data_IF_106415879683
#
_entry.id   IF_106415879683
#
_cell.length_a   1.000
_cell.length_b   1.000
_cell.length_c   1.000
_cell.angle_alpha   90.00
_cell.angle_beta   90.00
_cell.angle_gamma   90.00
#
_symmetry.space_group_name_H-M   'P 1'
#
loop_
_entity.id
_entity.type
_entity.pdbx_description
1 polymer ?
#
# COMPACT_ATOMS: atom_id res chain seq x y z
N UNK A 1 31.67 13.44 -7.94
CA UNK A 1 30.59 13.72 -6.67
C UNK A 1 29.81 15.11 -6.96
N UNK A 2 30.70 15.87 -7.07
CA UNK A 2 29.86 17.02 -8.04
C UNK A 2 29.19 17.63 -9.15
N UNK A 3 29.41 16.79 -10.31
CA UNK A 3 28.26 16.63 -11.87
C UNK A 3 27.65 15.84 -11.33
N UNK A 4 27.68 14.41 -10.50
CA UNK A 4 26.64 14.01 -10.14
C UNK A 4 25.37 14.59 -9.33
N UNK A 5 25.42 15.26 -8.39
CA UNK A 5 24.91 16.36 -7.32
C UNK A 5 24.21 17.32 -8.58
N UNK A 6 25.14 17.77 -9.39
CA UNK A 6 24.19 18.77 -10.48
C UNK A 6 23.66 17.73 -11.61
N UNK A 7 23.80 16.88 -12.01
CA UNK A 7 23.05 16.63 -12.60
C UNK A 7 21.35 15.95 -12.00
N UNK A 8 21.47 15.39 -10.82
CA UNK A 8 20.65 15.29 -9.84
C UNK A 8 19.64 16.40 -9.76
N UNK A 9 20.25 17.24 -9.09
CA UNK A 9 19.65 18.91 -8.98
C UNK A 9 18.68 19.46 -9.98
N UNK A 10 19.35 18.82 -11.22
CA UNK A 10 18.71 19.63 -12.69
C UNK A 10 17.66 18.34 -12.73
N UNK A 11 17.19 17.18 -12.53
CA UNK A 11 16.34 15.86 -12.87
C UNK A 11 15.23 16.64 -12.32
N UNK A 12 14.15 15.78 -12.85
CA UNK A 12 12.65 16.32 -12.43
C UNK A 12 12.62 16.32 -11.14
N UNK A 13 12.94 14.79 -10.42
CA UNK A 13 13.23 13.93 -9.15
C UNK A 13 13.86 15.12 -8.34
N UNK A 14 15.24 15.27 -8.82
CA UNK A 14 15.47 16.25 -7.66
C UNK A 14 14.91 17.03 -7.37
N UNK A 15 14.27 18.35 -8.77
CA UNK A 15 13.31 19.59 -7.86
C UNK A 15 12.17 18.82 -6.80
N UNK A 16 11.53 17.88 -7.53
CA UNK A 16 10.54 17.23 -6.72
C UNK A 16 11.22 17.26 -5.00
N UNK A 17 11.91 16.46 -4.93
CA UNK A 17 12.48 16.40 -3.85
C UNK A 17 13.62 17.50 -2.74
N UNK A 18 13.99 18.37 -3.78
CA UNK A 18 14.99 19.59 -2.78
C UNK A 18 13.89 19.79 -1.46
N UNK A 19 12.61 20.05 -1.78
CA UNK A 19 11.73 20.80 -0.27
C UNK A 19 11.51 20.00 0.58
N UNK A 20 11.95 18.23 -0.30
CA UNK A 20 10.87 17.35 1.09
C UNK A 20 12.49 16.88 1.15
N UNK A 21 12.99 17.02 2.40
CA UNK A 21 14.13 16.20 3.08
C UNK A 21 13.47 14.65 3.66
N UNK A 22 12.69 14.60 4.50
CA UNK A 22 11.83 13.64 4.77
C UNK A 22 11.48 12.50 4.09
N UNK A 23 11.37 12.86 2.61
CA UNK A 23 10.99 12.39 1.73
C UNK A 23 12.79 11.54 0.75
N UNK A 24 13.70 12.47 0.84
CA UNK A 24 14.42 12.02 0.21
C UNK A 24 15.24 11.16 1.45
N UNK A 25 15.43 11.09 2.81
CA UNK A 25 15.84 10.30 3.79
C UNK A 25 15.12 8.82 3.33
N UNK A 26 13.60 9.18 3.29
CA UNK A 26 12.76 7.74 2.76
C UNK A 26 13.36 6.82 1.91
N UNK A 27 13.49 7.72 0.94
CA UNK A 27 14.12 6.90 -0.08
C UNK A 27 15.64 6.11 -0.66
N UNK A 28 16.28 7.34 0.50
CA UNK A 28 18.08 7.20 0.58
C UNK A 28 17.41 5.66 1.46
N UNK A 29 16.66 5.49 2.30
CA UNK A 29 16.29 4.23 3.13
C UNK A 29 15.87 2.92 2.51
N UNK A 30 15.27 3.45 1.57
CA UNK A 30 14.76 2.33 0.57
C UNK A 30 15.45 2.03 -0.38
N UNK A 31 16.44 2.48 -0.93
CA UNK A 31 17.33 1.94 -1.85
C UNK A 31 18.49 1.52 -0.80
N UNK A 32 19.06 2.02 0.30
CA UNK A 32 19.64 1.28 0.90
C UNK A 32 19.57 -0.27 1.20
N UNK A 33 18.06 0.08 2.04
CA UNK A 33 17.40 -1.52 2.34
C UNK A 33 17.53 -2.86 1.18
N UNK A 34 16.66 -2.14 -0.24
CA UNK A 34 16.92 -2.95 -1.16
C UNK A 34 18.45 -3.40 -1.74
N UNK A 35 19.23 -2.81 -1.29
CA UNK A 35 20.96 -3.24 -1.33
C UNK A 35 21.16 -4.37 -0.10
N UNK A 36 21.09 -3.56 1.25
CA UNK A 36 21.71 -4.65 2.16
C UNK A 36 21.11 -5.29 2.81
N UNK A 37 19.81 -5.60 2.78
CA UNK A 37 18.78 -6.85 2.82
C UNK A 37 19.00 -8.04 2.28
N UNK A 38 19.23 -8.17 1.03
CA UNK A 38 19.66 -8.84 -0.19
C UNK A 38 21.16 -9.60 0.38
N UNK A 39 22.31 -8.22 0.23
CA UNK A 39 23.18 -8.92 1.09
C UNK A 39 23.56 -9.45 1.89
N UNK A 40 22.71 -9.05 2.89
CA UNK A 40 22.62 -9.87 4.50
C UNK A 40 22.01 -11.11 4.44
N UNK A 41 21.34 -12.05 3.64
CA UNK A 41 20.80 -12.75 3.31
C UNK A 41 21.53 -14.00 2.37
N UNK A 42 21.77 -13.30 1.17
CA UNK A 42 22.28 -14.27 0.33
C UNK A 42 23.48 -14.36 0.43
N UNK A 43 24.70 -13.03 0.62
CA UNK A 43 26.37 -13.09 0.98
C UNK A 43 27.02 -13.73 2.44
N UNK A 44 26.35 -13.29 2.94
CA UNK A 44 26.26 -13.49 4.66
C UNK A 44 26.39 -15.21 4.98
N UNK A 45 27.36 -15.91 5.35
CA UNK A 45 26.85 -17.19 5.99
C UNK A 45 25.75 -17.31 6.78
N UNK A 46 25.15 -18.42 7.05
CA UNK A 46 23.60 -18.89 8.05
C UNK A 46 24.45 -18.90 9.41
N UNK A 47 25.48 -19.70 9.39
CA UNK A 47 25.94 -19.34 11.03
C UNK A 47 26.84 -17.95 11.51
N UNK A 48 26.49 -16.46 10.57
CA UNK A 48 26.96 -15.42 11.01
C UNK A 48 26.06 -15.03 11.91
N UNK A 49 26.44 -14.19 13.18
CA UNK A 49 25.15 -13.27 13.94
C UNK A 49 24.82 -12.25 12.99
N UNK A 50 25.69 -11.48 11.59
CA UNK A 50 25.30 -10.66 10.76
C UNK A 50 23.64 -11.43 9.84
N UNK A 51 23.95 -12.60 9.61
CA UNK A 51 23.27 -12.96 8.54
C UNK A 51 21.42 -12.51 8.89
N UNK A 52 20.89 -12.47 8.19
CA UNK A 52 19.15 -11.94 7.97
C UNK A 52 18.53 -13.63 7.42
N UNK A 53 17.95 -14.34 8.46
CA UNK A 53 16.83 -15.30 8.04
C UNK A 53 15.82 -14.53 7.02
N UNK A 54 15.85 -15.26 6.24
CA UNK A 54 14.53 -15.31 4.69
C UNK A 54 13.47 -15.25 5.33
N UNK A 55 13.19 -15.52 6.70
CA UNK A 55 11.57 -15.61 7.27
C UNK A 55 11.47 -14.02 7.31
N UNK A 56 12.44 -13.26 7.85
CA UNK A 56 12.57 -11.81 8.00
C UNK A 56 12.22 -11.00 6.89
N UNK A 57 13.08 -11.35 5.35
CA UNK A 57 13.25 -10.82 4.20
C UNK A 57 11.89 -10.97 3.84
N UNK A 58 10.92 -12.08 3.86
CA UNK A 58 9.20 -11.86 3.36
C UNK A 58 8.90 -10.80 4.34
N UNK A 59 8.85 -11.06 5.82
CA UNK A 59 8.49 -10.27 6.64
C UNK A 59 8.06 -8.60 6.67
N UNK A 60 9.44 -8.31 6.35
CA UNK A 60 9.82 -6.80 5.73
C UNK A 60 9.23 -6.48 4.46
N UNK A 61 9.05 -7.56 3.62
CA UNK A 61 8.59 -7.37 2.02
C UNK A 61 6.86 -7.15 1.94
N UNK A 62 6.40 -7.79 3.19
CA UNK A 62 5.14 -7.61 3.28
C UNK A 62 4.98 -6.27 4.02
N UNK A 63 5.70 -5.87 5.22
CA UNK A 63 5.40 -4.66 5.72
C UNK A 63 5.37 -3.34 4.47
N UNK A 64 6.73 -3.78 3.55
CA UNK A 64 6.59 -2.20 2.21
C UNK A 64 5.34 -2.88 1.48
N UNK A 65 4.81 -3.58 1.40
CA UNK A 65 3.18 -3.65 0.54
C UNK A 65 2.03 -3.34 1.17
N UNK A 66 2.25 -3.46 2.61
CA UNK A 66 1.38 -2.27 3.48
C UNK A 66 1.72 -0.96 3.50
N UNK A 67 2.95 -0.99 3.55
CA UNK A 67 3.41 1.05 3.52
C UNK A 67 2.86 1.76 1.54
N UNK A 68 3.31 0.39 0.33
CA UNK A 68 2.52 1.48 -0.23
C UNK A 68 0.99 1.21 -0.48
N UNK A 69 0.07 0.39 0.21
CA UNK A 69 -1.12 0.28 0.53
C UNK A 69 -1.40 1.96 1.48
N UNK A 70 -0.77 1.73 2.82
CA UNK A 70 -1.12 3.23 3.07
C UNK A 70 -0.74 4.43 2.43
N UNK A 71 0.54 4.65 1.97
CA UNK A 71 0.61 5.54 0.93
C UNK A 71 -0.37 6.17 -0.06
N UNK A 72 -1.24 5.08 -0.76
CA UNK A 72 -2.38 4.97 -2.00
C UNK A 72 -3.11 5.33 -0.99
N UNK A 73 -4.09 4.93 0.10
CA UNK A 73 -4.69 6.20 1.21
C UNK A 73 -4.73 7.33 1.31
N UNK A 74 -3.24 7.76 2.22
CA UNK A 74 -2.67 9.05 2.26
C UNK A 74 -2.61 9.69 1.20
N UNK A 75 -2.61 9.18 -0.07
CA UNK A 75 -2.58 10.52 -1.26
C UNK A 75 -4.25 11.11 -1.64
N UNK A 76 -5.50 10.22 -1.11
CA UNK A 76 -6.75 10.59 -1.17
C UNK A 76 -7.34 10.83 0.13
N UNK A 77 -6.89 10.84 1.19
CA UNK A 77 -7.37 10.87 2.65
C UNK A 77 -6.66 12.27 3.21
N UNK A 78 -5.50 11.91 2.90
CA UNK A 78 -4.38 13.57 3.29
C UNK A 78 -4.81 14.61 2.61
N UNK A 79 -4.58 14.27 1.61
CA UNK A 79 -4.51 15.69 0.22
C UNK A 79 -6.22 15.93 -0.80
N UNK A 80 -6.75 14.79 -0.61
CA UNK A 80 -7.99 15.30 -1.32
C UNK A 80 -9.56 15.36 0.16
N UNK A 81 -8.58 14.44 1.35
CA UNK A 81 -9.96 15.03 2.41
C UNK A 81 -11.00 13.79 2.14
N UNK A 82 -10.89 12.82 1.28
CA UNK A 82 -11.95 11.62 0.88
C UNK A 82 -11.25 10.48 2.00
N UNK A 83 -12.05 10.47 3.02
CA UNK A 83 -11.64 9.35 3.95
C UNK A 83 -12.41 7.58 3.46
N UNK A 84 -11.60 7.32 2.26
CA UNK A 84 -12.33 5.79 1.74
C UNK A 84 -11.59 4.62 3.15
N UNK A 85 -12.48 4.07 3.20
CA UNK A 85 -12.58 2.45 3.53
C UNK A 85 -12.95 1.21 2.91
N UNK A 86 -12.80 1.66 1.69
CA UNK A 86 -12.71 0.75 0.18
C UNK A 86 -11.43 0.00 -0.33
N UNK A 87 -10.02 0.68 0.15
CA UNK A 87 -8.64 0.22 0.16
C UNK A 87 -8.21 -0.77 0.14
N UNK A 88 -8.91 -1.72 1.54
CA UNK A 88 -8.46 -3.17 1.30
C UNK A 88 -9.74 -3.85 -0.16
N UNK A 89 -10.53 -3.22 -0.59
CA UNK A 89 -11.19 -4.15 -1.70
C UNK A 89 -9.67 -3.64 -3.16
N UNK A 90 -9.19 -2.55 -3.01
CA UNK A 90 -8.53 -2.31 -4.06
C UNK A 90 -7.56 -3.25 -4.41
N UNK A 91 -6.91 -3.54 -2.77
CA UNK A 91 -6.14 -3.94 -2.12
C UNK A 91 -5.85 -5.89 -2.99
N UNK A 92 -7.50 -6.53 -2.53
CA UNK A 92 -7.50 -7.85 -2.68
C UNK A 92 -7.38 -8.03 -4.05
N UNK A 93 -8.51 -7.28 -5.14
CA UNK A 93 -8.66 -7.37 -6.18
C UNK A 93 -7.39 -7.53 -6.62
N UNK A 94 -6.60 -6.63 -6.42
CA UNK A 94 -5.16 -6.59 -7.37
C UNK A 94 -4.68 -8.21 -6.89
N UNK A 95 -4.36 -7.91 -5.52
CA UNK A 95 -3.81 -10.00 -5.26
C UNK A 95 -4.84 -10.94 -5.75
N UNK A 96 -5.52 -10.68 -6.42
CA UNK A 96 -6.23 -11.68 -6.70
C UNK A 96 -5.71 -11.96 -8.42
N UNK A 97 -5.80 -10.92 -8.54
CA UNK A 97 -5.13 -10.70 -10.17
C UNK A 97 -4.06 -11.52 -10.65
N UNK A 98 -2.97 -11.12 -9.29
CA UNK A 98 -2.03 -11.90 -9.18
C UNK A 98 -2.49 -13.32 -8.97
N UNK A 99 -2.73 -13.68 -8.04
CA UNK A 99 -3.23 -14.96 -7.49
C UNK A 99 -3.59 -15.87 -8.70
N UNK A 100 -4.43 -15.56 -9.47
CA UNK A 100 -5.06 -16.32 -10.51
C UNK A 100 -3.98 -16.72 -11.63
N UNK A 101 -2.65 -15.17 -12.12
CA UNK A 101 -1.45 -15.77 -12.89
C UNK A 101 -1.01 -17.18 -11.94
N UNK A 102 -0.64 -16.71 -10.59
CA UNK A 102 0.44 -18.24 -9.81
C UNK A 102 -0.48 -19.17 -9.86
N UNK A 103 -1.86 -19.25 -9.72
CA UNK A 103 -2.33 -20.04 -9.55
C UNK A 103 -2.07 -21.17 -11.30
N UNK A 104 -1.98 -20.67 -12.81
CA UNK A 104 -2.39 -20.94 -13.94
C UNK A 104 -0.56 -21.16 -14.06
N UNK A 105 0.23 -20.83 -13.28
CA UNK A 105 1.70 -21.43 -13.35
C UNK A 105 1.68 -23.02 -12.91
N UNK A 106 1.06 -23.69 -11.85
CA UNK A 106 0.94 -24.16 -11.49
C UNK A 106 0.80 -25.39 -12.13
N UNK A 107 -0.04 -25.81 -13.57
CA UNK A 107 -0.37 -26.69 -13.92
C UNK A 107 -0.39 -28.11 -13.91
N UNK A 108 0.06 -29.13 -14.29
CA UNK A 108 0.03 -30.51 -13.71
C UNK A 108 0.67 -30.31 -12.45
N UNK A 109 1.59 -29.71 -12.09
CA UNK A 109 1.80 -30.00 -10.73
C UNK A 109 0.96 -30.13 -9.58
N UNK A 110 -0.11 -29.65 -9.66
CA UNK A 110 -0.90 -29.67 -8.77
C UNK A 110 -1.24 -30.86 -8.14
N UNK A 111 -1.72 -31.25 -7.02
CA UNK A 111 -2.64 -32.26 -6.11
C UNK A 111 -3.36 -33.36 -7.34
N UNK A 112 -4.14 -32.69 -8.41
CA UNK A 112 -5.11 -32.90 -9.28
C UNK A 112 -4.19 -33.56 -10.51
N UNK A 113 -3.38 -33.36 -10.43
CA UNK A 113 -2.62 -33.33 -12.22
C UNK A 113 -3.38 -32.72 -13.41
N UNK A 114 -4.03 -31.54 -12.82
CA UNK A 114 -5.02 -30.87 -14.31
C UNK A 114 -4.20 -29.92 -14.98
N UNK A 115 -3.93 -29.61 -16.19
CA UNK A 115 -2.97 -28.82 -16.25
C UNK A 115 -3.66 -27.61 -16.94
N UNK A 116 -5.27 -27.64 -17.37
CA UNK A 116 -6.19 -26.76 -17.28
C UNK A 116 -7.00 -26.12 -16.14
N UNK A 117 -7.33 -26.62 -15.42
CA UNK A 117 -8.10 -26.12 -13.90
C UNK A 117 -7.15 -26.77 -12.76
N UNK A 118 -7.05 -25.06 -12.03
CA UNK A 118 -6.77 -25.17 -10.65
C UNK A 118 -7.42 -26.18 -9.68
N UNK A 119 -6.76 -26.53 -8.75
CA UNK A 119 -6.53 -27.80 -8.03
C UNK A 119 -7.93 -27.41 -7.53
N UNK A 120 -8.23 -26.40 -6.43
CA UNK A 120 -9.39 -25.87 -6.09
C UNK A 120 -10.91 -26.32 -6.80
N UNK A 121 -11.00 -25.77 -8.30
CA UNK A 121 -11.83 -25.87 -9.23
C UNK A 121 -12.13 -27.69 -9.39
N UNK A 122 -10.94 -28.32 -9.98
CA UNK A 122 -11.18 -29.83 -9.83
C UNK A 122 -11.23 -30.44 -8.84
N UNK A 123 -11.13 -29.93 -7.36
CA UNK A 123 -12.04 -30.27 -5.95
C UNK A 123 -13.79 -30.12 -6.82
N UNK A 124 -13.83 -29.23 -6.62
CA UNK A 124 -15.67 -28.29 -6.91
C UNK A 124 -16.23 -28.58 -8.05
N UNK A 125 -15.67 -30.00 -8.89
CA UNK A 125 -16.13 -30.50 -10.15
C UNK A 125 -16.51 -29.28 -11.12
N UNK A 126 -15.57 -28.56 -11.40
CA UNK A 126 -15.72 -27.57 -12.48
C UNK A 126 -15.13 -28.54 -13.60
N UNK A 127 -16.18 -28.41 -14.64
CA UNK A 127 -15.82 -29.19 -16.14
C UNK A 127 -14.52 -28.22 -16.98
N UNK A 128 -14.86 -26.50 -16.89
CA UNK A 128 -14.68 -25.81 -17.61
C UNK A 128 -13.63 -24.64 -17.04
N UNK A 129 -12.56 -23.89 -17.39
CA UNK A 129 -12.45 -22.72 -17.17
C UNK A 129 -13.37 -21.80 -17.43
N UNK A 130 -13.53 -20.68 -15.89
CA UNK A 130 -14.30 -19.92 -16.50
C UNK A 130 -13.67 -18.82 -17.34
N UNK A 131 -14.75 -17.80 -17.94
CA UNK A 131 -14.17 -16.61 -19.16
C UNK A 131 -13.69 -16.17 -18.79
N UNK A 132 -13.50 -15.35 -16.86
CA UNK A 132 -13.08 -14.42 -16.84
C UNK A 132 -11.21 -14.35 -16.23
N UNK A 133 -11.31 -16.48 -16.39
CA UNK A 133 -9.26 -16.74 -16.00
C UNK A 133 -9.04 -16.44 -17.49
N UNK A 134 -9.28 -16.53 -18.57
CA UNK A 134 -8.38 -16.57 -19.56
C UNK A 134 -7.52 -15.40 -19.74
N UNK A 135 -6.46 -15.57 -20.59
CA UNK A 135 -5.91 -14.31 -19.74
C UNK A 135 -4.78 -14.54 -19.05
N UNK A 136 -4.49 -15.14 -18.04
CA UNK A 136 -3.80 -14.87 -17.26
C UNK A 136 -3.15 -16.21 -17.02
N UNK A 137 -2.61 -16.83 -17.68
CA UNK A 137 -1.40 -17.21 -18.52
C UNK A 137 -0.50 -16.66 -18.89
N UNK A 138 -0.75 -15.16 -18.97
CA UNK A 138 -0.11 -14.24 -19.64
C UNK A 138 0.72 -13.35 -18.17
N UNK A 139 1.90 -13.12 -17.93
CA UNK A 139 2.57 -12.24 -16.85
C UNK A 139 1.98 -11.26 -17.27
N UNK A 140 1.80 -10.67 -18.38
CA UNK A 140 1.68 -9.00 -18.68
C UNK A 140 0.24 -8.49 -18.74
N UNK A 141 -0.83 -9.75 -19.15
CA UNK A 141 -1.89 -9.67 -18.87
C UNK A 141 -2.57 -9.64 -17.97
N UNK A 142 -1.33 -10.23 -16.82
CA UNK A 142 -2.01 -10.15 -15.27
C UNK A 142 -1.78 -8.75 -14.71
N UNK A 143 -0.60 -8.41 -14.84
CA UNK A 143 -0.05 -7.05 -14.43
C UNK A 143 -0.99 -5.67 -15.17
N UNK A 144 -1.13 -6.17 -16.41
CA UNK A 144 -2.48 -5.28 -16.70
C UNK A 144 -3.77 -5.16 -15.66
N UNK A 145 -4.27 -6.09 -15.76
CA UNK A 145 -5.50 -6.61 -14.99
C UNK A 145 -5.29 -6.14 -13.30
N UNK A 146 -3.77 -6.28 -12.89
CA UNK A 146 -3.79 -5.74 -11.48
C UNK A 146 -3.70 -4.06 -11.11
N UNK A 147 -3.52 -3.88 -12.45
CA UNK A 147 -4.03 -1.96 -12.57
C UNK A 147 -5.38 -1.82 -12.92
N UNK A 148 -5.71 -2.51 -13.97
CA UNK A 148 -7.19 -2.12 -14.44
C UNK A 148 -8.01 -2.53 -13.58
N UNK A 149 -8.74 -3.92 -12.82
CA UNK A 149 -9.46 -3.87 -12.29
C UNK A 149 -9.81 -3.42 -11.06
N UNK A 150 -8.98 -2.79 -10.02
CA UNK A 150 -8.59 -1.97 -9.35
C UNK A 150 -9.22 -0.71 -9.85
N UNK A 151 -8.92 0.22 -10.96
CA UNK A 151 -9.26 1.08 -11.19
C UNK A 151 -10.43 1.16 -11.87
N UNK A 152 -10.87 0.22 -12.23
CA UNK A 152 -12.58 0.18 -12.88
C UNK A 152 -13.42 -0.11 -11.77
N UNK A 153 -13.12 -0.66 -11.10
CA UNK A 153 -14.23 -0.48 -9.76
C UNK A 153 -14.20 1.19 -9.16
N UNK A 154 -12.61 1.31 -9.06
CA UNK A 154 -13.00 2.83 -8.85
C UNK A 154 -13.37 3.83 -9.63
N UNK A 155 -13.21 3.95 -10.70
CA UNK A 155 -13.95 4.33 -11.58
C UNK A 155 -15.38 4.79 -11.47
N UNK A 156 -16.03 2.81 -11.88
CA UNK A 156 -17.42 3.50 -11.63
C UNK A 156 -18.17 4.23 -10.47
N UNK A 157 -17.32 3.11 -9.70
CA UNK A 157 -17.96 3.72 -8.13
C UNK A 157 -17.79 4.96 -7.73
N UNK A 158 -16.66 5.48 -8.03
CA UNK A 158 -16.27 7.14 -7.85
C UNK A 158 -17.22 8.09 -8.46
N UNK A 159 -16.82 7.36 -9.89
CA UNK A 159 -18.17 8.25 -10.89
C UNK A 159 -19.50 8.64 -10.36
N UNK A 160 -20.24 7.48 -10.02
CA UNK A 160 -21.54 7.21 -9.35
C UNK A 160 -21.52 8.32 -8.22
N UNK A 161 -20.71 7.97 -7.06
CA UNK A 161 -20.49 9.01 -5.80
C UNK A 161 -20.23 10.31 -5.97
N UNK A 162 -19.38 10.65 -6.86
CA UNK A 162 -18.76 12.05 -6.64
C UNK A 162 -19.90 12.55 -7.81
N UNK A 163 -20.27 12.15 -8.67
CA UNK A 163 -21.62 12.99 -9.39
C UNK A 163 -22.55 12.83 -8.65
N UNK A 164 -22.82 11.90 -7.88
CA UNK A 164 -24.10 12.29 -6.72
C UNK A 164 -24.04 13.01 -5.59
N UNK A 165 -22.77 13.87 -5.14
CA UNK A 165 -22.30 14.79 -4.41
C UNK A 165 -21.70 14.01 -3.21
N UNK A 166 -21.83 12.87 -3.27
CA UNK A 166 -21.57 11.91 -1.65
C UNK A 166 -20.39 12.35 -1.38
N UNK A 167 -20.53 13.11 0.16
CA UNK A 167 -19.43 12.93 0.63
C UNK A 167 -18.96 13.02 2.30
N UNK A 168 -18.01 12.79 2.77
CA UNK A 168 -17.79 12.75 4.02
C UNK A 168 -18.46 11.38 4.40
N UNK A 169 -18.82 11.19 5.60
CA UNK A 169 -18.76 9.83 6.54
C UNK A 169 -19.96 8.88 5.89
N UNK A 170 -20.57 9.80 4.96
CA UNK A 170 -21.76 8.82 4.03
C UNK A 170 -20.84 8.06 2.76
N UNK A 171 -19.82 8.72 2.21
CA UNK A 171 -18.77 8.42 1.30
C UNK A 171 -17.79 7.21 2.14
N UNK A 172 -17.41 7.25 3.47
CA UNK A 172 -16.47 5.99 4.03
C UNK A 172 -17.56 5.11 4.17
N UNK A 173 -18.72 4.97 4.47
CA UNK A 173 -19.68 3.74 4.80
C UNK A 173 -20.19 3.25 3.48
N UNK A 174 -20.49 4.32 2.40
CA UNK A 174 -20.74 3.51 1.20
C UNK A 174 -19.41 3.12 0.42
N UNK A 175 -18.36 3.40 0.66
CA UNK A 175 -16.78 2.25 0.30
C UNK A 175 -16.86 1.43 1.40
N UNK A 176 -17.47 0.94 2.54
CA UNK A 176 -17.10 0.03 3.76
C UNK A 176 -18.13 -1.30 2.69
N UNK A 177 -19.48 -1.08 2.48
CA UNK A 177 -20.49 -1.52 2.05
C UNK A 177 -20.19 -2.48 0.35
N UNK A 178 -19.50 -1.44 0.12
CA UNK A 178 -18.59 -2.43 -1.55
C UNK A 178 -17.76 -3.34 -1.01
N UNK A 179 -17.06 -3.01 0.22
CA UNK A 179 -16.03 -3.90 0.69
C UNK A 179 -16.57 -5.70 1.49
N UNK A 180 -17.11 -5.07 1.87
CA UNK A 180 -18.65 -6.09 2.40
C UNK A 180 -19.57 -6.97 1.66
N UNK A 181 -20.07 -6.24 0.31
CA UNK A 181 -20.13 -6.78 -0.43
C UNK A 181 -19.07 -7.86 -1.87
N UNK A 182 -18.24 -7.35 -2.03
CA UNK A 182 -17.23 -7.77 -2.50
C UNK A 182 -16.50 -9.30 -1.75
N UNK A 183 -16.13 -9.47 0.24
CA UNK A 183 -16.31 -10.29 0.81
C UNK A 183 -16.86 -11.61 0.83
N UNK A 184 -18.39 -11.37 0.12
CA UNK A 184 -19.66 -12.04 0.55
C UNK A 184 -19.63 -12.44 -1.01
N UNK A 185 -19.27 -12.09 -1.96
CA UNK A 185 -19.02 -12.33 -3.15
C UNK A 185 -17.51 -13.22 -3.45
N UNK A 186 -16.81 -13.57 -2.82
CA UNK A 186 -15.52 -13.91 -2.79
C UNK A 186 -15.53 -14.93 -1.66
N UNK A 187 -16.68 -15.00 -0.65
CA UNK A 187 -16.44 -16.20 0.26
C UNK A 187 -17.26 -17.10 -0.99
N UNK A 188 -17.80 -17.22 -2.06
CA UNK A 188 -18.67 -18.19 -2.36
C UNK A 188 -17.94 -19.09 -3.26
N UNK A 189 -17.83 -20.59 -3.36
CA UNK A 189 -17.43 -21.49 -4.12
C UNK A 189 -17.81 -21.32 -5.57
N UNK A 190 -19.15 -20.80 -6.35
CA UNK A 190 -19.67 -21.27 -7.19
C UNK A 190 -18.81 -19.53 -8.13
N UNK A 191 -18.42 -18.82 -7.51
CA UNK A 191 -17.48 -17.69 -7.71
C UNK A 191 -16.89 -17.80 -8.87
N UNK A 192 -15.52 -19.11 -8.45
CA UNK A 192 -14.59 -19.52 -9.24
C UNK A 192 -13.74 -19.15 -8.37
N UNK A 193 -13.18 -18.23 -7.22
CA UNK A 193 -11.69 -17.56 -6.35
C UNK A 193 -11.33 -18.65 -4.92
N UNK A 194 -11.78 -19.52 -5.15
CA UNK A 194 -11.12 -20.46 -4.34
C UNK A 194 -12.11 -20.06 -2.89
N UNK A 195 -13.09 -19.50 -3.31
CA UNK A 195 -14.07 -20.00 -1.44
C UNK A 195 -13.31 -19.13 -0.80
N UNK A 196 -13.87 -19.76 0.83
CA UNK A 196 -13.25 -19.61 1.62
C UNK A 196 -11.80 -19.45 2.51
N UNK A 197 -11.18 -20.27 1.47
CA UNK A 197 -9.69 -20.71 1.42
C UNK A 197 -9.14 -19.73 0.61
N UNK A 198 -9.38 -19.46 -0.28
CA UNK A 198 -9.14 -18.25 -1.35
C UNK A 198 -8.28 -19.30 -2.59
N UNK A 199 -6.81 -18.75 -2.82
CA UNK A 199 -6.16 -19.11 -3.79
C UNK A 199 -4.71 -19.02 -3.17
N UNK A 200 -4.19 -20.50 -3.12
CA UNK A 200 -2.52 -20.67 -2.25
C UNK A 200 -1.80 -22.02 -2.72
N UNK A 201 -0.78 -22.16 -2.29
CA UNK A 201 -0.52 -23.18 -2.86
C UNK A 201 0.67 -22.75 -4.20
N UNK A 202 0.67 -21.60 -4.19
CA UNK A 202 1.33 -20.93 -5.42
C UNK A 202 3.14 -21.47 -5.39
N UNK A 203 3.25 -22.11 -7.02
CA UNK A 203 4.49 -22.62 -6.91
C UNK A 203 5.74 -21.98 -7.00
N UNK A 204 5.44 -20.86 -8.74
CA UNK A 204 6.76 -20.43 -9.10
C UNK A 204 6.07 -18.98 -9.69
N UNK A 205 6.67 -18.31 -10.01
CA UNK A 205 6.52 -17.22 -10.67
C UNK A 205 7.49 -17.31 -11.79
N UNK A 206 7.20 -16.41 -13.14
CA UNK A 206 7.83 -16.88 -14.49
C UNK A 206 9.23 -17.47 -14.59
N UNK A 207 8.12 -18.86 -13.97
CA UNK A 207 9.53 -20.27 -13.92
C UNK A 207 10.62 -20.01 -12.52
N UNK A 208 10.48 -19.11 -12.08
CA UNK A 208 11.05 -19.09 -10.65
C UNK A 208 10.84 -19.34 -9.45
N UNK A 209 11.18 -20.46 -8.39
CA UNK A 209 10.37 -20.67 -7.54
C UNK A 209 10.13 -19.94 -6.26
N UNK A 210 9.06 -19.63 -5.63
CA UNK A 210 8.70 -18.80 -4.80
C UNK A 210 9.13 -19.27 -3.32
N UNK A 211 9.34 -20.66 -3.08
CA UNK A 211 10.62 -21.03 -1.73
C UNK A 211 11.77 -20.76 -2.01
N UNK A 212 12.61 -20.49 -3.62
CA UNK A 212 14.03 -19.83 -3.22
C UNK A 212 14.47 -18.84 -2.64
N UNK A 213 15.33 -18.26 -2.25
CA UNK A 213 15.60 -17.40 -1.07
C UNK A 213 15.94 -16.37 -2.05
N UNK A 214 16.58 -16.47 -3.39
CA UNK A 214 16.56 -15.40 -4.58
C UNK A 214 15.70 -14.33 -5.31
N UNK A 215 14.38 -16.05 -5.13
CA UNK A 215 12.94 -14.97 -5.45
C UNK A 215 12.49 -14.09 -3.97
N UNK A 216 12.56 -14.45 -3.18
CA UNK A 216 12.09 -13.81 -2.38
C UNK A 216 12.89 -12.99 -1.84
N UNK A 217 13.96 -12.43 -2.37
CA UNK A 217 15.18 -11.29 -2.27
C UNK A 217 14.73 -10.50 -3.17
N UNK A 218 14.39 -10.92 -4.30
CA UNK A 218 13.95 -10.17 -5.62
C UNK A 218 12.74 -9.39 -5.38
N UNK A 219 11.66 -10.18 -4.57
CA UNK A 219 10.19 -9.76 -4.73
C UNK A 219 10.59 -8.94 -3.28
N UNK A 220 11.30 -8.96 -2.73
CA UNK A 220 11.66 -7.65 -1.31
C UNK A 220 12.51 -6.49 -1.99
N UNK A 221 13.18 -6.28 -3.19
CA UNK A 221 13.88 -5.34 -3.87
C UNK A 221 12.63 -4.93 -4.61
N UNK A 222 12.04 -5.73 -5.59
CA UNK A 222 10.59 -4.81 -6.32
C UNK A 222 9.36 -4.00 -5.24
N UNK A 223 9.26 -4.77 -4.20
CA UNK A 223 8.24 -4.05 -3.51
C UNK A 223 9.00 -2.58 -2.66
N UNK A 224 10.73 -2.92 -2.12
CA UNK A 224 10.77 -1.25 -1.85
C UNK A 224 10.92 -0.57 -3.01
N UNK A 225 11.07 -0.62 -4.45
CA UNK A 225 11.73 -0.11 -5.31
C UNK A 225 9.84 0.32 -5.73
N UNK A 226 8.61 -0.37 -5.38
CA UNK A 226 7.61 0.02 -5.92
C UNK A 226 7.01 1.06 -4.96
N UNK A 227 7.14 1.09 -3.38
CA UNK A 227 7.33 2.04 -2.67
C UNK A 227 7.84 3.67 -2.73
N UNK A 228 9.27 3.26 -3.25
CA UNK A 228 10.05 4.42 -3.79
C UNK A 228 9.32 4.77 -5.08
N UNK A 229 9.04 4.63 -6.08
CA UNK A 229 8.14 4.74 -7.54
C UNK A 229 6.84 5.78 -7.48
N UNK A 230 5.82 4.73 -5.99
CA UNK A 230 4.51 5.69 -5.71
C UNK A 230 5.09 6.89 -4.79
N UNK A 231 5.65 6.44 -4.11
CA UNK A 231 6.12 8.07 -3.15
C UNK A 231 6.37 9.25 -4.53
N UNK A 232 7.39 8.24 -5.11
CA UNK A 232 8.14 9.72 -6.25
C UNK A 232 6.67 10.15 -6.86
N UNK A 233 5.79 9.21 -7.41
CA UNK A 233 4.56 9.74 -7.86
C UNK A 233 3.24 10.73 -7.91
N UNK A 234 3.10 10.16 -6.34
CA UNK A 234 2.62 10.44 -5.05
C UNK A 234 2.69 11.99 -4.78
N UNK A 235 4.44 12.43 -4.75
CA UNK A 235 4.83 13.77 -4.62
C UNK A 235 4.87 14.25 -5.34
N UNK A 236 4.95 14.23 -7.10
CA UNK A 236 4.86 14.88 -8.14
C UNK A 236 2.99 15.19 -8.44
N UNK A 237 2.46 14.54 -8.00
CA UNK A 237 0.93 14.69 -7.97
C UNK A 237 0.77 15.88 -7.32
N UNK A 238 0.92 15.66 -5.95
CA UNK A 238 0.72 17.10 -5.02
C UNK A 238 1.46 18.11 -5.11
N UNK A 239 2.90 18.03 -5.49
CA UNK A 239 3.79 19.54 -5.68
C UNK A 239 3.29 20.12 -6.70
N UNK A 240 2.43 19.66 -7.97
CA UNK A 240 1.64 19.50 -9.26
C UNK A 240 0.83 21.20 -9.13
N UNK A 241 0.30 21.57 -9.93
CA UNK A 241 -0.96 22.58 -9.31
C UNK A 241 -2.49 21.47 -9.65
N UNK A 242 -2.20 20.51 -9.89
CA UNK A 242 -3.59 19.50 -9.69
C UNK A 242 -3.21 19.40 -8.06
N UNK A 243 -2.22 18.63 -7.95
CA UNK A 243 -2.39 18.92 -6.21
C UNK A 243 -2.75 19.91 -5.35
N UNK A 244 -2.42 21.08 -5.71
CA UNK A 244 -2.77 22.76 -4.88
C UNK A 244 -4.47 22.81 -4.78
N UNK A 245 -4.74 22.06 -6.10
CA UNK A 245 -6.80 22.29 -6.07
C UNK A 245 -6.99 20.94 -5.21
N UNK A 246 -6.14 19.80 -4.97
CA UNK A 246 -6.86 18.58 -4.52
C UNK A 246 -6.91 19.54 -2.75
N UNK A 247 -5.68 19.49 -2.46
CA UNK A 247 -5.71 20.96 -1.13
C UNK A 247 -6.83 21.59 -0.44
N UNK A 248 -7.12 22.49 -1.83
CA UNK A 248 -8.52 23.25 -1.95
C UNK A 248 -9.72 23.10 -1.97
N UNK A 249 -9.98 21.45 -2.40
CA UNK A 249 -10.89 20.77 -2.47
C UNK A 249 -11.20 20.02 -0.52
N UNK A 250 -10.02 19.80 -0.23
CA UNK A 250 -9.82 18.93 1.17
C UNK A 250 -10.47 20.31 2.40
N UNK A 251 -9.97 21.74 2.01
CA UNK A 251 -10.25 22.49 3.10
C UNK A 251 -11.33 22.99 2.72
N UNK A 252 -11.93 23.54 1.74
CA UNK A 252 -13.30 24.31 1.32
C UNK A 252 -13.88 23.84 0.07
N UNK A 253 -14.15 22.59 -0.41
CA UNK A 253 -14.95 21.79 -1.58
C UNK A 253 -15.65 22.96 -1.96
N UNK A 254 -16.64 23.60 -1.36
CA UNK A 254 -18.04 24.30 -1.80
C UNK A 254 -17.06 25.97 -2.22
N UNK A 255 -15.95 26.35 -1.82
CA UNK A 255 -15.69 27.68 -2.48
C UNK A 255 -14.67 27.26 -3.63
N UNK A 256 -14.02 26.25 -4.08
CA UNK A 256 -13.43 25.37 -4.88
C UNK A 256 -14.35 25.14 -6.05
N UNK A 257 -15.30 24.92 -6.00
CA UNK A 257 -16.15 24.60 -6.71
C UNK A 257 -16.74 26.07 -7.60
N UNK A 258 -16.99 27.00 -6.38
CA UNK A 258 -17.87 28.43 -6.78
C UNK A 258 -16.71 28.94 -7.73
N UNK A 259 -15.34 28.64 -7.52
CA UNK A 259 -13.72 29.42 -8.87
C UNK A 259 -14.18 28.83 -9.88
N UNK A 260 -14.89 27.47 -10.05
CA UNK A 260 -15.19 27.33 -11.50
C UNK A 260 -14.50 25.59 -11.78
N UNK A 261 -14.03 25.08 -10.74
CA UNK A 261 -13.26 24.11 -10.70
C UNK A 261 -14.31 22.75 -10.79
N UNK A 262 -14.19 21.50 -11.49
CA UNK A 262 -14.78 20.86 -11.68
C UNK A 262 -14.50 19.67 -10.57
N UNK A 263 -14.76 19.52 -9.07
CA UNK A 263 -14.43 19.14 -8.18
C UNK A 263 -14.40 17.64 -8.47
N UNK A 264 -15.40 16.92 -9.13
CA UNK A 264 -15.74 15.56 -9.11
C UNK A 264 -14.42 14.67 -10.03
N UNK A 265 -14.21 15.68 -11.26
CA UNK A 265 -13.43 14.98 -11.84
C UNK A 265 -11.51 14.91 -10.96
N UNK A 266 -10.97 15.93 -10.29
CA UNK A 266 -10.17 16.06 -9.51
C UNK A 266 -10.48 14.53 -8.36
N UNK A 267 -11.54 14.62 -8.26
CA UNK A 267 -11.78 13.38 -6.89
C UNK A 267 -11.57 11.93 -7.27
N UNK A 268 -11.81 11.84 -8.50
CA UNK A 268 -12.25 10.35 -9.11
C UNK A 268 -10.64 9.88 -9.71
N UNK A 269 -9.96 11.00 -10.21
CA UNK A 269 -8.73 10.51 -11.13
C UNK A 269 -7.94 10.16 -9.48
N UNK A 270 -7.90 11.07 -8.46
CA UNK A 270 -6.62 10.46 -7.59
C UNK A 270 -7.50 9.56 -7.08
N UNK A 271 -8.80 8.83 -6.67
CA UNK A 271 -9.03 8.00 -6.31
C UNK A 271 -8.58 6.95 -7.04
N UNK A 272 -9.22 7.00 -8.76
CA UNK A 272 -8.25 6.13 -9.30
C UNK A 272 -6.96 5.39 -9.58
N UNK A 273 -6.01 6.50 -9.05
CA UNK A 273 -4.99 6.22 -8.99
C UNK A 273 -4.58 5.94 -7.92
N UNK A 274 -5.28 6.28 -6.59
CA UNK A 274 -4.85 5.43 -5.42
C UNK A 274 -5.60 4.23 -5.55
N UNK A 275 -6.33 3.70 -6.24
CA UNK A 275 -6.73 2.02 -6.44
C UNK A 275 -5.88 1.36 -7.38
N UNK A 276 -5.31 1.82 -8.16
CA UNK A 276 -4.30 1.23 -8.72
C UNK A 276 -2.80 1.18 -8.11
N UNK A 277 -2.70 1.87 -7.38
CA UNK A 277 -1.69 1.75 -6.14
C UNK A 277 -1.91 0.65 -5.10
N UNK A 278 -3.05 0.56 -5.03
CA UNK A 278 -3.48 -0.31 -3.38
C UNK A 278 -3.57 -1.49 -4.43
N UNK A 279 -3.89 -1.70 -5.72
CA UNK A 279 -3.56 -3.09 -6.29
C UNK A 279 -2.47 -3.82 -6.58
N UNK A 280 -1.78 -2.56 -6.80
CA UNK A 280 -0.16 -2.99 -7.08
C UNK A 280 0.58 -3.46 -5.66
N UNK A 281 0.31 -2.95 -4.45
CA UNK A 281 0.09 -3.84 -3.52
C UNK A 281 0.05 -4.83 -2.91
N UNK A 282 -1.10 -5.60 -3.44
CA UNK A 282 -1.69 -6.61 -3.21
C UNK A 282 -1.14 -7.50 -4.22
N UNK A 283 -0.77 -7.06 -5.62
CA UNK A 283 -0.34 -8.05 -6.28
C UNK A 283 1.25 -8.22 -5.89
N UNK A 284 2.01 -7.43 -5.16
CA UNK A 284 3.27 -7.58 -4.10
C UNK A 284 3.38 -8.40 -3.01
N UNK A 285 2.27 -8.58 -2.30
CA UNK A 285 2.08 -9.02 -1.18
C UNK A 285 1.96 -10.88 -1.55
N UNK A 286 1.24 -11.12 -2.43
CA UNK A 286 0.14 -12.54 -2.82
C UNK A 286 1.77 -13.57 -2.98
N UNK A 287 2.92 -13.13 -3.59
CA UNK A 287 3.93 -14.26 -4.24
C UNK A 287 4.76 -14.58 -2.82
N UNK A 288 4.50 -12.95 -2.02
CA UNK A 288 5.70 -13.17 -1.01
C UNK A 288 5.15 -13.70 0.52
N UNK A 289 3.75 -13.73 0.79
CA UNK A 289 2.84 -14.46 1.64
C UNK A 289 2.16 -15.94 1.03
N UNK A 290 2.02 -16.06 0.10
CA UNK A 290 1.74 -17.11 -0.69
C UNK A 290 0.45 -17.67 -0.66
N UNK A 291 -0.86 -16.06 -0.14
CA UNK A 291 -1.72 -16.78 -0.12
C UNK A 291 -2.74 -15.37 -0.37
N UNK A 292 -3.76 -15.69 -1.03
CA UNK A 292 -4.84 -14.37 -1.13
C UNK A 292 -5.81 -15.24 -0.67
N UNK A 293 -6.86 -14.70 0.21
CA UNK A 293 -8.64 -15.22 0.43
C UNK A 293 -9.42 -14.01 1.02
N UNK A 294 -10.51 -14.28 0.52
CA UNK A 294 -11.86 -13.02 0.97
C UNK A 294 -11.23 -12.35 2.21
N UNK A 295 -10.81 -12.52 3.33
CA UNK A 295 -10.37 -12.12 4.46
C UNK A 295 -10.01 -10.92 4.35
N UNK A 296 -9.01 -10.60 2.97
CA UNK A 296 -8.37 -9.41 2.70
C UNK A 296 -9.09 -8.32 2.40
N UNK A 297 -10.60 -8.87 2.05
CA UNK A 297 -12.03 -7.90 1.87
C UNK A 297 -12.42 -7.63 3.47
N UNK A 298 -11.95 -7.61 4.07
CA UNK A 298 -12.93 -7.62 5.59
C UNK A 298 -12.70 -5.75 5.67
N UNK A 299 -14.05 -5.53 6.52
CA UNK A 299 -13.67 -3.96 6.36
C UNK A 299 -13.00 -3.96 7.66
N UNK A 300 -12.30 -4.48 8.88
CA UNK A 300 -11.52 -4.25 9.80
C UNK A 300 -10.47 -4.56 9.42
N UNK A 301 -9.68 -5.01 7.58
CA UNK A 301 -8.41 -4.47 7.48
C UNK A 301 -8.37 -3.11 7.04
N UNK A 302 -9.69 -2.49 6.13
CA UNK A 302 -9.78 -1.17 5.90
C UNK A 302 -9.57 0.00 6.93
N UNK A 303 -9.94 -0.70 8.08
CA UNK A 303 -10.05 0.41 9.05
C UNK A 303 -8.57 0.24 9.82
N UNK A 304 -7.67 -0.93 9.89
CA UNK A 304 -6.14 -1.02 9.48
C UNK A 304 -5.22 -0.13 9.20
N UNK A 305 -6.13 0.03 7.71
CA UNK A 305 -5.14 0.46 6.57
C UNK A 305 -5.00 2.01 7.17
N UNK A 306 -6.26 2.57 7.80
CA UNK A 306 -6.58 3.96 7.89
C UNK A 306 -6.05 4.49 9.73
N UNK A 307 -5.18 3.36 10.56
CA UNK A 307 -5.21 3.39 11.62
C UNK A 307 -3.59 3.54 11.21
N UNK A 308 -2.90 3.07 10.34
CA UNK A 308 -1.60 3.08 10.12
C UNK A 308 -1.09 4.62 9.15
N UNK A 309 -2.05 4.96 8.52
CA UNK A 309 -2.26 6.54 8.33
C UNK A 309 -2.10 7.42 9.29
N UNK A 310 -3.27 7.42 9.96
CA UNK A 310 -3.29 8.18 11.22
C UNK A 310 -1.97 8.25 12.17
N UNK A 311 -1.72 7.45 12.55
CA UNK A 311 -0.78 7.08 13.51
C UNK A 311 0.74 7.27 12.80
N UNK A 312 0.56 7.47 11.67
CA UNK A 312 2.25 7.69 11.17
C UNK A 312 2.18 9.59 10.55
N UNK A 313 0.94 9.82 10.48
CA UNK A 313 0.65 11.35 9.76
C UNK A 313 -0.03 11.59 8.94
N UNK A 314 -1.37 11.68 8.75
CA UNK A 314 -1.93 12.01 7.41
C UNK A 314 -1.59 13.32 6.87
N UNK A 315 -1.97 13.14 5.44
CA UNK A 315 -1.57 14.36 4.58
C UNK A 315 0.67 14.45 4.73
N UNK A 316 1.51 13.65 4.92
CA UNK A 316 2.47 13.31 4.88
C UNK A 316 3.51 12.50 4.29
N UNK A 317 2.97 11.78 3.14
CA UNK A 317 3.09 10.44 2.35
C UNK A 317 4.12 10.13 2.73
N UNK A 318 5.49 10.77 3.44
CA UNK A 318 6.56 9.73 4.63
C UNK A 318 5.92 9.01 5.63
N UNK A 319 4.94 9.98 6.43
CA UNK A 319 4.17 9.31 7.91
C UNK A 319 3.18 8.01 7.69
N UNK A 320 2.95 8.23 6.49
CA UNK A 320 2.03 7.14 6.31
C UNK A 320 3.05 5.80 6.16
N UNK A 321 4.19 5.91 5.11
CA UNK A 321 5.03 4.60 5.21
C UNK A 321 5.57 4.48 6.20
N UNK A 322 5.78 5.23 6.88
CA UNK A 322 6.52 4.72 8.65
C UNK A 322 5.64 4.38 9.23
N UNK A 323 3.98 4.87 9.38
CA UNK A 323 3.22 4.58 10.17
C UNK A 323 3.07 2.96 10.17
N UNK A 324 2.98 2.86 8.50
CA UNK A 324 2.59 1.13 8.24
C UNK A 324 3.44 0.35 9.08
N UNK A 325 4.57 0.71 8.84
CA UNK A 325 5.80 -0.35 9.15
C UNK A 325 5.27 -0.10 10.82
N UNK A 326 5.69 0.69 11.76
CA UNK A 326 5.71 0.59 12.78
C UNK A 326 4.30 0.23 13.32
N UNK A 327 3.36 0.06 13.28
CA UNK A 327 1.66 -0.14 13.48
C UNK A 327 2.07 -1.94 13.02
N UNK A 328 2.11 -2.71 11.81
CA UNK A 328 2.33 -4.09 11.43
C UNK A 328 3.82 -4.26 12.37
N UNK A 329 4.42 -3.65 12.51
CA UNK A 329 5.74 -4.38 13.18
C UNK A 329 4.84 -4.62 14.69
N UNK A 330 4.60 -3.86 15.20
CA UNK A 330 4.25 -3.86 16.48
C UNK A 330 2.88 -4.92 16.34
N UNK A 331 2.00 -4.83 15.80
CA UNK A 331 1.09 -6.02 15.21
C UNK A 331 1.90 -7.31 15.57
N UNK A 332 2.73 -7.47 14.89
CA UNK A 332 3.83 -8.86 14.30
C UNK A 332 3.76 -9.35 16.41
N UNK A 333 4.32 -8.49 16.38
CA UNK A 333 5.04 -8.87 18.16
C UNK A 333 3.90 -8.37 19.03
N UNK A 334 3.02 -8.34 19.36
CA UNK A 334 2.12 -8.90 20.34
C UNK A 334 1.10 -9.92 19.74
N UNK A 335 1.09 -9.89 18.29
CA UNK A 335 0.20 -11.03 18.11
C UNK A 335 1.06 -12.35 18.69
N UNK A 336 2.20 -12.20 18.31
CA UNK A 336 3.48 -13.63 18.63
C UNK A 336 3.24 -13.73 20.54
N UNK A 337 3.30 -12.36 21.13
CA UNK A 337 3.57 -12.31 22.40
C UNK A 337 1.84 -12.45 23.49
N UNK A 338 1.01 -12.15 22.40
CA UNK A 338 -0.20 -11.18 23.31
C UNK A 338 -1.43 -11.96 22.68
N UNK A 339 -1.66 -13.09 21.74
CA UNK A 339 -2.83 -13.19 20.81
C UNK A 339 -4.09 -12.53 20.87
N UNK A 340 -4.45 -12.48 22.32
CA UNK A 340 -5.82 -12.65 22.55
C UNK A 340 -6.27 -11.33 22.95
N UNK A 341 -5.14 -10.50 23.14
CA UNK A 341 -5.26 -8.90 23.15
C UNK A 341 -4.66 -7.97 22.54
N UNK A 342 -4.62 -8.59 21.26
CA UNK A 342 -4.01 -7.65 20.10
C UNK A 342 -4.96 -7.10 19.67
N UNK A 343 -6.32 -7.28 19.10
CA UNK A 343 -7.54 -6.48 18.81
C UNK A 343 -7.56 -5.33 19.92
N UNK A 344 -7.46 -5.69 21.16
CA UNK A 344 -7.98 -4.45 22.06
C UNK A 344 -6.86 -3.61 21.97
N UNK A 345 -5.60 -4.05 21.57
CA UNK A 345 -4.48 -2.78 21.20
C UNK A 345 -4.55 -2.44 20.57
N UNK A 346 -4.89 -2.56 19.14
CA UNK A 346 -5.23 -1.75 18.07
C UNK A 346 -6.15 -0.88 17.79
N UNK A 347 -7.35 -1.27 18.82
CA UNK A 347 -8.55 -0.38 19.26
C UNK A 347 -7.74 0.69 20.05
N UNK A 348 -7.12 0.38 21.30
CA UNK A 348 -6.50 1.33 21.46
C UNK A 348 -5.45 2.48 21.05
N UNK A 349 -4.63 1.78 20.61
CA UNK A 349 -3.63 2.33 19.40
C UNK A 349 -4.68 3.17 18.14
N UNK A 350 -5.65 2.94 18.00
CA UNK A 350 -6.41 4.25 17.46
C UNK A 350 -6.74 5.41 18.23
N UNK A 351 -7.69 5.23 19.60
CA UNK A 351 -7.58 5.46 20.03
C UNK A 351 -7.08 6.48 20.34
N UNK A 352 -5.81 6.64 21.44
CA UNK A 352 -4.57 7.63 21.60
C UNK A 352 -3.76 8.17 20.48
N UNK A 353 -3.96 7.17 19.54
CA UNK A 353 -3.65 8.05 18.03
C UNK A 353 -4.32 9.26 17.53
N UNK A 354 -5.64 8.95 17.97
CA UNK A 354 -6.80 10.04 17.26
C UNK A 354 -6.93 10.88 18.38
N UNK A 355 -6.77 10.85 19.69
CA UNK A 355 -6.87 11.71 21.26
C UNK A 355 -5.58 12.50 21.40
N UNK A 356 -4.64 12.18 21.15
CA UNK A 356 -2.83 12.70 21.65
C UNK A 356 -2.03 12.68 20.32
N UNK A 357 -2.22 11.87 19.12
CA UNK A 357 -1.05 12.02 18.30
C UNK A 357 -1.91 12.98 16.64
N UNK A 358 -3.08 14.00 17.26
CA UNK A 358 -3.97 14.41 15.83
C UNK A 358 -3.48 14.67 14.44
N UNK A 359 -1.95 14.91 14.60
CA UNK A 359 -0.99 15.25 13.83
C UNK A 359 -0.04 14.08 12.94
N UNK A 360 -0.07 12.65 13.89
CA UNK A 360 0.69 11.35 14.11
C UNK A 360 1.83 11.64 14.57
N UNK A 361 2.67 10.49 14.48
CA UNK A 361 3.97 10.21 14.83
C UNK A 361 4.78 11.80 13.87
N UNK A 362 4.82 12.11 12.98
CA UNK A 362 5.48 13.24 12.15
C UNK A 362 5.18 14.41 12.91
N UNK A 363 3.60 14.34 12.93
CA UNK A 363 3.72 16.05 13.97
C UNK A 363 4.01 15.72 14.80
N UNK A 364 4.38 15.13 15.71
CA UNK A 364 4.90 15.09 17.11
C UNK A 364 6.50 15.72 16.98
N UNK A 365 6.91 14.19 16.01
CA UNK A 365 8.27 15.19 16.09
C UNK A 365 8.53 16.47 15.52
N UNK A 366 7.78 16.81 14.50
CA UNK A 366 8.00 18.70 13.80
C UNK A 366 7.75 19.45 14.90
N UNK A 367 7.04 19.27 16.34
CA UNK A 367 6.23 20.30 16.97
C UNK A 367 8.07 20.10 17.87
N UNK A 368 8.70 19.02 17.69
CA UNK A 368 9.65 18.86 18.93
C UNK A 368 10.78 20.04 18.54
N UNK A 369 10.67 19.23 17.17
CA UNK A 369 12.06 19.91 16.42
C UNK A 369 12.25 21.45 16.26
N UNK A 370 10.37 22.04 15.96
CA UNK A 370 10.61 23.62 16.36
C UNK A 370 10.66 24.12 17.59
N UNK A 371 10.15 23.64 19.08
CA UNK A 371 10.85 23.64 20.26
C UNK A 371 12.04 23.77 20.65
N UNK A 372 12.95 23.20 20.00
CA UNK A 372 14.48 22.84 20.09
C UNK A 372 14.84 24.53 19.53
N UNK A 373 14.26 24.31 18.62
CA UNK A 373 15.23 25.75 17.59
C UNK A 373 14.44 26.98 17.95
N UNK A 374 13.49 27.17 18.11
CA UNK A 374 12.79 28.00 19.41
C UNK A 374 13.73 28.51 20.90
N UNK A 375 14.18 27.51 21.41
CA UNK A 375 15.22 27.52 22.77
C UNK A 375 16.79 27.70 22.16
N UNK A 376 16.97 27.20 21.19
CA UNK A 376 18.19 27.24 20.53
C UNK A 376 18.47 28.86 20.06
N UNK A 377 17.40 29.69 19.72
CA UNK A 377 17.64 30.59 19.26
C UNK A 377 17.39 31.81 20.67
N UNK A 378 17.10 31.73 21.09
CA UNK A 378 16.66 31.77 22.71
C UNK A 378 18.08 32.25 23.13
N UNK A 379 18.77 30.96 23.27
CA UNK A 379 20.47 31.04 23.91
C UNK A 379 21.84 31.17 23.29
N UNK A 380 21.14 32.07 22.01
CA UNK A 380 22.50 32.98 21.09
C UNK A 380 22.20 34.30 21.96
N UNK A 381 23.73 34.28 22.39
CA UNK A 381 23.92 35.06 22.86
C UNK A 381 23.48 36.73 22.17
N UNK A 382 23.27 37.87 22.31
CA UNK A 382 23.02 39.06 21.50
C UNK A 382 24.79 39.52 21.72
N UNK A 383 25.28 39.22 20.56
CA UNK A 383 26.43 40.18 20.31
C UNK A 383 26.20 41.28 20.13
N UNK A 384 26.10 42.29 21.10
CA UNK A 384 26.46 43.47 21.49
C UNK A 384 27.08 44.23 20.12
N UNK A 385 26.52 44.84 18.82
CA UNK A 385 27.33 45.75 18.34
C UNK A 385 27.57 46.61 18.47
N UNK A 386 28.48 47.06 19.84
CA UNK A 386 29.40 48.10 19.87
C UNK A 386 30.42 48.84 18.65
#
# INVERSE_FOLDING_TARGET
VSKFDDVFKQSLIGRLLQSDRAGTWLLGALLALAVLVPFFNLVIPADSFLHLPTYLVVLMGKYLCYALLALALDLIWGYCGILSLGHGAFFALGGYAMGMHLMRQIGDRGVYGNAELPDFMVFLNWTELPWYWYGFDNFFFAMFMVALVPAALAFVFGWLAFRSRVTGVYLSIITQAMTYALLLAFFRNDMGFGGNNGLTDFKDILGFSLQSDGTRNVLFVLSALSVAGAYVLCRAIVSSKYGRVLVAIRDAESRTRFMGYRVEHFKLFVFVVSAMLAGIAGALYVPQVGIINPGEFSPVNSIEIVIWVAVGGRGTLFGAVIGAIVVNYAKTYFTGAFPEVWLFMLGALFVISTLYLPKGIVGVVNQYRERLAVKNSANKPQELSS
#
